data_IF_123499369747
#
_entry.id   IF_123499369747
#
_cell.length_a   1.000
_cell.length_b   1.000
_cell.length_c   1.000
_cell.angle_alpha   90.00
_cell.angle_beta   90.00
_cell.angle_gamma   90.00
#
_symmetry.space_group_name_H-M   'P 1'
#
loop_
_entity.id
_entity.type
_entity.pdbx_description
1 polymer ?
#
# COMPACT_ATOMS: atom_id res chain seq x y z
N UNK A 1 9.91 -2.91 -2.96
CA UNK A 1 8.76 -3.61 -3.24
C UNK A 1 8.79 -4.26 -4.74
N UNK A 2 9.62 -3.41 -5.78
CA UNK A 2 9.04 -3.74 -6.82
C UNK A 2 9.78 -4.73 -7.32
N UNK A 3 10.80 -5.38 -7.11
CA UNK A 3 11.66 -6.68 -6.94
C UNK A 3 10.53 -8.07 -6.46
N UNK A 4 9.52 -7.68 -5.89
CA UNK A 4 8.64 -8.94 -5.09
C UNK A 4 7.01 -8.88 -6.42
N UNK A 5 6.80 -8.49 -7.15
CA UNK A 5 6.15 -8.01 -8.55
C UNK A 5 5.94 -9.60 -8.76
N UNK A 6 4.88 -10.13 -8.49
CA UNK A 6 4.24 -11.29 -9.26
C UNK A 6 4.38 -12.55 -7.86
N UNK A 7 5.03 -11.83 -6.71
CA UNK A 7 5.07 -13.16 -5.19
C UNK A 7 3.46 -13.08 -4.93
N UNK A 8 3.09 -14.46 -4.50
CA UNK A 8 1.68 -14.94 -4.58
C UNK A 8 1.25 -13.51 -3.05
N UNK A 9 -0.31 -13.65 -3.33
CA UNK A 9 -0.59 -13.27 -1.63
C UNK A 9 -0.68 -14.43 -1.09
N UNK A 10 -0.39 -13.90 0.11
CA UNK A 10 0.05 -15.24 1.37
C UNK A 10 -0.73 -14.69 3.45
N UNK A 11 -2.01 -14.44 3.68
CA UNK A 11 -2.39 -14.35 4.85
C UNK A 11 -1.01 -14.59 6.08
N UNK A 12 -0.76 -13.12 6.76
CA UNK A 12 0.46 -13.21 7.14
C UNK A 12 1.62 -13.03 6.45
N UNK A 13 1.73 -13.02 5.61
CA UNK A 13 3.14 -13.57 4.92
C UNK A 13 3.99 -11.90 4.85
N UNK A 14 5.28 -12.46 4.83
CA UNK A 14 6.33 -11.45 5.15
C UNK A 14 7.53 -11.50 3.93
N UNK A 15 7.68 -13.05 3.22
CA UNK A 15 8.78 -13.11 2.62
C UNK A 15 8.16 -13.54 0.94
N UNK A 16 9.39 -13.59 0.26
CA UNK A 16 9.58 -13.46 -1.16
C UNK A 16 8.17 -15.02 -1.51
N UNK A 17 7.79 -15.90 -0.67
CA UNK A 17 7.41 -16.96 -0.90
C UNK A 17 5.17 -16.72 -0.57
N UNK A 18 5.07 -15.33 -0.13
CA UNK A 18 3.78 -14.46 -0.09
C UNK A 18 3.64 -14.18 0.94
N UNK A 19 3.21 -12.54 0.58
CA UNK A 19 2.79 -11.51 1.37
C UNK A 19 1.68 -11.20 1.34
N UNK A 20 0.77 -10.92 2.79
CA UNK A 20 -0.55 -9.87 2.65
C UNK A 20 -0.12 -8.31 2.22
N UNK A 21 -1.40 -7.84 1.96
CA UNK A 21 -0.85 -5.86 1.73
C UNK A 21 -0.22 -5.46 2.93
N UNK A 22 -0.14 -5.53 4.40
CA UNK A 22 0.67 -4.27 5.41
C UNK A 22 2.19 -6.05 5.06
N UNK A 23 2.05 -6.82 5.38
CA UNK A 23 3.39 -7.15 5.32
C UNK A 23 4.08 -6.96 4.29
N UNK A 24 3.60 -6.55 2.91
CA UNK A 24 4.64 -5.99 2.04
C UNK A 24 5.24 -5.04 2.08
N UNK A 25 4.26 -4.11 2.90
CA UNK A 25 4.77 -2.64 3.20
C UNK A 25 5.79 -2.61 4.35
N UNK A 26 5.24 -3.51 5.57
CA UNK A 26 6.39 -3.42 6.32
C UNK A 26 7.61 -4.04 6.04
N UNK A 27 8.00 -5.10 5.44
CA UNK A 27 9.45 -5.40 4.23
C UNK A 27 9.82 -4.68 3.47
N UNK A 28 9.06 -3.87 3.05
CA UNK A 28 9.63 -2.79 2.09
C UNK A 28 10.17 -1.29 3.15
N UNK A 29 10.25 -0.96 3.68
CA UNK A 29 10.46 0.03 4.82
C UNK A 29 11.06 -0.57 6.14
N UNK A 30 11.13 -2.04 6.22
CA UNK A 30 12.67 -2.42 7.27
C UNK A 30 13.69 -1.91 6.61
N UNK A 31 13.80 -2.08 4.97
CA UNK A 31 15.00 -2.47 4.61
C UNK A 31 15.43 -0.64 4.30
N UNK A 32 14.44 0.15 4.68
CA UNK A 32 15.02 1.76 4.74
C UNK A 32 15.16 2.12 5.75
N UNK A 33 15.38 0.97 7.03
CA UNK A 33 15.06 1.14 8.38
C UNK A 33 13.98 1.89 9.40
N UNK A 34 13.02 1.71 8.36
CA UNK A 34 11.31 2.19 9.06
C UNK A 34 10.71 1.34 9.36
N UNK A 35 10.47 0.99 10.72
CA UNK A 35 9.68 0.30 11.35
C UNK A 35 8.15 0.62 11.20
N UNK A 36 7.35 0.04 10.82
CA UNK A 36 6.04 0.66 10.50
C UNK A 36 5.07 -0.81 11.80
N UNK A 37 3.82 -0.31 11.94
CA UNK A 37 2.95 -1.61 12.77
C UNK A 37 2.55 -2.62 11.54
N UNK A 38 2.03 -3.59 12.27
CA UNK A 38 2.25 -4.79 11.13
C UNK A 38 0.00 -4.48 10.43
N UNK A 39 -0.42 -3.80 11.02
CA UNK A 39 -1.56 -4.20 10.25
C UNK A 39 -1.85 -2.57 9.24
N UNK A 40 -2.97 -2.89 8.82
CA UNK A 40 -2.87 -1.63 7.75
C UNK A 40 -3.64 -0.57 8.24
N UNK A 41 -5.09 -0.76 9.02
CA UNK A 41 -5.37 0.68 9.76
C UNK A 41 -4.61 1.03 11.26
N UNK A 42 -3.21 0.22 11.75
CA UNK A 42 -2.32 0.68 12.50
C UNK A 42 -1.66 1.73 11.96
N UNK A 43 -1.05 1.29 10.48
CA UNK A 43 -0.18 2.35 9.65
C UNK A 43 -0.89 3.44 9.34
N UNK A 44 -2.19 3.36 9.20
CA UNK A 44 -2.75 4.96 8.57
C UNK A 44 -2.76 5.45 9.93
N UNK A 45 -2.33 5.28 11.01
CA UNK A 45 -2.05 5.77 11.93
C UNK A 45 -0.87 6.86 12.24
N UNK A 46 0.33 6.33 11.29
CA UNK A 46 1.87 7.00 11.57
C UNK A 46 1.95 8.18 10.45
N UNK A 47 2.87 8.70 10.67
CA UNK A 47 3.41 9.72 9.59
C UNK A 47 2.62 11.11 9.68
N UNK A 48 2.40 11.64 8.23
CA UNK A 48 1.43 12.91 7.91
C UNK A 48 0.60 12.63 6.95
N UNK A 49 -0.29 12.57 7.29
CA UNK A 49 -1.71 12.78 6.62
C UNK A 49 -1.56 13.41 5.07
N UNK A 50 -1.63 12.89 3.99
CA UNK A 50 -1.39 13.68 2.51
C UNK A 50 -2.34 13.93 1.72
N UNK A 51 -2.42 15.24 1.25
CA UNK A 51 -3.38 15.51 0.09
C UNK A 51 -3.19 14.35 -0.79
N UNK A 52 -4.54 14.10 -1.79
CA UNK A 52 -3.72 13.22 -3.02
C UNK A 52 -3.46 14.29 -4.30
N UNK A 53 -3.34 15.52 -4.16
CA UNK A 53 -2.90 16.41 -4.68
C UNK A 53 -1.58 16.28 -4.75
N UNK A 54 -0.87 16.59 -3.66
CA UNK A 54 0.56 16.44 -3.05
C UNK A 54 1.15 15.08 -3.01
N UNK A 55 0.42 14.07 -3.02
CA UNK A 55 1.04 12.41 -3.13
C UNK A 55 2.32 12.12 -3.69
N UNK A 56 3.11 11.63 -3.52
CA UNK A 56 4.72 11.26 -3.71
C UNK A 56 4.76 10.13 -3.70
N UNK A 57 5.71 9.28 -4.98
CA UNK A 57 6.14 8.34 -5.03
C UNK A 57 6.97 7.81 -3.38
N UNK A 58 6.53 6.58 -3.06
CA UNK A 58 6.86 6.24 -1.62
C UNK A 58 5.68 6.24 -0.27
N UNK A 59 4.91 7.41 -0.55
CA UNK A 59 3.90 7.15 0.31
C UNK A 59 2.76 6.37 0.61
N UNK A 60 2.54 6.18 1.33
CA UNK A 60 1.23 5.04 1.52
C UNK A 60 0.47 5.15 1.44
N UNK A 61 -0.54 4.48 0.92
CA UNK A 61 -1.88 4.51 0.26
C UNK A 61 -2.79 2.98 1.16
N UNK A 62 -3.86 4.38 1.86
CA UNK A 62 -4.98 2.84 2.30
C UNK A 62 -6.38 2.93 1.43
N UNK A 63 -6.55 1.58 2.14
CA UNK A 63 -8.27 1.64 1.22
C UNK A 63 -9.36 1.11 2.46
N UNK A 64 -10.56 1.03 2.00
CA UNK A 64 -11.37 0.04 2.69
C UNK A 64 -11.95 -1.03 2.07
N UNK A 65 -11.02 -2.12 2.04
CA UNK A 65 -11.22 -3.55 1.14
C UNK A 65 -12.95 -4.32 2.22
N UNK A 66 -12.78 -4.12 2.87
CA UNK A 66 -13.70 -4.78 4.18
C UNK A 66 -14.20 -3.82 5.12
N UNK A 67 -15.56 -3.80 4.66
CA UNK A 67 -16.46 -2.82 5.86
C UNK A 67 -15.90 -1.60 6.05
N UNK A 68 -15.96 -1.15 7.54
CA UNK A 68 -16.35 0.42 7.48
C UNK A 68 -14.85 0.77 7.75
N UNK A 69 -13.61 0.50 7.93
CA UNK A 69 -12.07 0.57 8.56
C UNK A 69 -11.26 0.13 7.29
N UNK A 70 -9.94 0.32 7.65
CA UNK A 70 -9.17 0.49 6.66
C UNK A 70 -8.60 -0.64 6.79
N UNK A 71 -8.34 -1.35 5.59
CA UNK A 71 -8.24 -2.75 6.18
C UNK A 71 -7.31 -3.29 4.86
N UNK A 72 -6.63 -2.21 3.46
CA UNK A 72 -5.61 -2.75 2.86
C UNK A 72 -5.01 -1.56 2.49
N UNK A 73 -3.70 -1.53 2.39
CA UNK A 73 -2.52 -0.94 2.40
C UNK A 73 -1.91 -1.07 0.73
N UNK A 74 -0.97 -0.16 0.26
CA UNK A 74 -0.02 0.18 -0.60
C UNK A 74 1.24 0.87 -0.32
N UNK A 75 2.06 1.25 -1.57
CA UNK A 75 3.36 1.97 -1.29
C UNK A 75 2.92 2.46 -3.01
N UNK A 76 3.09 4.20 -3.26
CA UNK A 76 2.87 4.55 -4.38
C UNK A 76 4.21 4.31 -5.76
N UNK A 77 3.76 4.47 -6.33
CA UNK A 77 5.10 3.75 -7.05
C UNK A 77 5.50 4.98 -8.26
N UNK A 78 4.18 5.53 -8.88
CA UNK A 78 4.08 6.82 -9.64
C UNK A 78 3.51 7.75 -9.58
N UNK A 79 3.42 8.86 -9.37
CA UNK A 79 2.31 10.07 -9.48
C UNK A 79 2.03 10.51 -10.97
N UNK A 80 1.07 10.46 -11.48
CA UNK A 80 1.08 11.30 -13.00
C UNK A 80 -0.23 12.04 -12.71
N UNK A 81 -0.01 12.84 -14.15
CA UNK A 81 -1.03 13.98 -13.45
C UNK A 81 -2.48 13.50 -13.18
N UNK A 82 -3.14 12.83 -13.79
CA UNK A 82 -4.82 12.07 -13.47
C UNK A 82 -4.24 10.84 -13.28
N UNK A 83 -3.35 10.10 -12.34
CA UNK A 83 -3.22 8.73 -12.06
C UNK A 83 -2.22 8.79 -10.91
N UNK A 84 -2.96 7.81 -9.81
CA UNK A 84 -1.73 7.46 -9.05
C UNK A 84 -1.39 5.88 -9.04
N UNK A 85 -0.19 5.47 -9.38
CA UNK A 85 0.06 3.94 -9.56
C UNK A 85 0.36 3.41 -7.92
N UNK A 86 0.38 2.75 -7.42
CA UNK A 86 0.60 1.74 -6.21
C UNK A 86 0.98 0.40 -6.27
N UNK A 87 1.79 -0.08 -5.79
CA UNK A 87 2.53 -2.00 -5.52
C UNK A 87 1.36 -2.47 -4.66
N UNK A 88 1.04 -2.95 -4.57
CA UNK A 88 0.31 -3.90 -3.19
C UNK A 88 0.15 -5.25 -3.53
N UNK A 89 0.08 -5.88 -2.38
CA UNK A 89 -0.62 -7.44 -2.24
C UNK A 89 -1.92 -7.73 -2.56
N UNK A 90 -2.79 -7.76 -3.49
CA UNK A 90 -4.41 -8.08 -3.55
C UNK A 90 -4.16 -9.70 -3.15
N UNK A 91 -5.28 -10.11 -3.22
CA UNK A 91 -5.77 -11.66 -2.37
C UNK A 91 -5.89 -12.37 -3.43
N UNK A 92 -6.43 -11.79 -5.11
CA UNK A 92 -6.59 -12.45 -5.79
C UNK A 92 -5.67 -12.65 -6.50
N UNK A 93 -4.04 -11.75 -7.04
CA UNK A 93 -3.45 -11.61 -7.91
C UNK A 93 -2.39 -11.74 -7.66
N UNK A 94 -1.83 -11.13 -6.18
CA UNK A 94 -0.48 -11.43 -5.43
C UNK A 94 -0.20 -9.55 -5.51
N UNK A 95 1.39 -9.86 -5.46
CA UNK A 95 2.33 -8.40 -6.03
C UNK A 95 2.09 -7.78 -6.98
N UNK A 96 0.83 -6.80 -7.35
CA UNK A 96 0.86 -5.99 -8.66
C UNK A 96 0.94 -4.84 -8.19
N UNK A 97 0.91 -4.04 -9.83
CA UNK A 97 0.90 -2.62 -9.50
C UNK A 97 -0.88 -2.40 -10.00
N UNK A 98 -1.22 -1.25 -9.17
CA UNK A 98 -2.66 -0.75 -9.80
C UNK A 98 -2.76 0.77 -9.57
N UNK A 99 -3.83 0.95 -10.03
CA UNK A 99 -3.64 2.34 -10.58
C UNK A 99 -5.88 2.79 -9.46
N UNK A 100 -5.65 4.16 -9.16
CA UNK A 100 -6.60 4.58 -8.05
C UNK A 100 -7.53 4.80 -8.84
N UNK A 101 -7.42 4.79 -10.23
CA UNK A 101 -8.51 5.29 -11.41
C UNK A 101 -9.58 4.27 -11.59
N UNK A 102 -8.97 2.72 -11.28
CA UNK A 102 -9.76 1.48 -11.01
C UNK A 102 -10.97 1.66 -10.20
N UNK A 103 -12.05 1.44 -10.99
CA UNK A 103 -13.26 1.27 -10.15
C UNK A 103 -13.19 0.77 -8.86
N UNK A 104 -12.79 -0.13 -8.79
CA UNK A 104 -12.73 -1.36 -7.41
C UNK A 104 -11.56 -0.12 -6.20
N UNK A 105 -10.63 0.36 -6.88
CA UNK A 105 -9.66 1.44 -5.67
C UNK A 105 -10.10 2.60 -5.33
N UNK A 106 -10.71 3.40 -6.77
CA UNK A 106 -11.68 4.66 -6.27
C UNK A 106 -12.64 4.78 -5.59
N UNK A 107 -13.07 3.92 -5.54
CA UNK A 107 -14.94 3.73 -4.52
C UNK A 107 -14.29 3.70 -3.49
N UNK A 108 -13.17 2.90 -2.86
CA UNK A 108 -12.08 2.55 -1.44
C UNK A 108 -11.19 3.03 -0.91
N UNK A 109 -10.95 4.35 -1.83
CA UNK A 109 -9.80 4.87 -1.71
C UNK A 109 -10.53 5.68 -0.14
N UNK A 110 -9.13 5.99 1.00
CA UNK A 110 -9.40 6.73 1.96
C UNK A 110 -8.38 7.62 2.17
N UNK A 111 -6.91 7.30 2.56
CA UNK A 111 -5.99 8.64 2.68
C UNK A 111 -4.65 8.19 2.20
N UNK A 112 -3.53 8.93 2.14
CA UNK A 112 -2.64 8.65 1.85
C UNK A 112 -1.78 9.30 3.03
N UNK A 113 -0.29 8.53 3.14
CA UNK A 113 0.40 9.14 4.57
C UNK A 113 1.72 9.11 4.25
N UNK A 114 2.47 10.29 4.71
CA UNK A 114 3.98 10.33 4.40
C UNK A 114 4.48 9.57 5.63
N UNK A 115 5.53 8.67 5.57
CA UNK A 115 6.66 7.80 6.33
C UNK A 115 7.96 8.47 6.16
N UNK A 116 8.12 8.58 4.62
CA UNK A 116 9.72 8.78 4.28
C UNK A 116 9.63 10.12 4.31
N UNK A 117 10.75 10.92 4.56
CA UNK A 117 11.04 12.45 4.45
C UNK A 117 11.71 12.47 2.99
#
# INVERSE_FOLDING_TARGET
ASQNLGAPYRSGGTSSSGFDCSGLVCTTYEKANIKLPRSSHEMATVGLKINKLKAQKGDLIFFKTRGNRISHVGIITEVLDNDIKFIHSSTSSGVIISSINEDYYKKRFVQINRVLN
#
